data_IF_801757619335
#
_entry.id   IF_801757619335
#
_cell.length_a   1.000
_cell.length_b   1.000
_cell.length_c   1.000
_cell.angle_alpha   90.00
_cell.angle_beta   90.00
_cell.angle_gamma   90.00
#
_symmetry.space_group_name_H-M   'P 1'
#
loop_
_entity.id
_entity.type
_entity.pdbx_description
1 polymer ?
#
# COMPACT_ATOMS: atom_id res chain seq x y z
N UNK A 1 32.38 10.78 -1.81
CA UNK A 1 31.39 9.66 -0.66
C UNK A 1 30.46 10.42 -0.95
N UNK A 2 29.16 9.35 -0.90
CA UNK A 2 27.63 9.94 -0.37
C UNK A 2 27.24 9.48 0.67
N UNK A 3 26.32 9.93 1.41
CA UNK A 3 25.47 9.79 2.16
C UNK A 3 24.03 9.46 1.94
N UNK A 4 23.57 8.55 2.81
CA UNK A 4 21.80 8.58 2.53
C UNK A 4 22.12 9.49 4.54
N UNK A 5 21.47 10.54 4.00
CA UNK A 5 21.06 11.20 5.67
C UNK A 5 20.47 10.45 6.70
N UNK A 6 19.08 9.92 6.29
CA UNK A 6 18.08 8.91 6.92
C UNK A 6 18.66 7.52 7.62
N UNK A 7 19.76 7.40 6.89
CA UNK A 7 19.86 6.03 7.04
C UNK A 7 21.48 5.64 7.68
N UNK A 8 21.92 6.62 7.99
CA UNK A 8 22.89 6.83 8.10
C UNK A 8 24.38 5.69 7.39
N UNK A 9 23.63 5.54 6.71
CA UNK A 9 24.71 4.72 5.43
C UNK A 9 25.75 5.76 4.54
N UNK A 10 26.77 4.93 4.46
CA UNK A 10 27.63 5.44 3.31
C UNK A 10 27.98 4.68 1.97
N UNK A 11 28.12 5.49 0.61
CA UNK A 11 27.93 4.92 -0.52
C UNK A 11 29.21 5.87 -1.09
N UNK A 12 29.32 4.46 -2.27
CA UNK A 12 30.64 5.56 -3.28
C UNK A 12 29.85 6.38 -4.33
N UNK A 13 30.78 7.35 -4.83
CA UNK A 13 30.56 8.08 -5.45
C UNK A 13 29.70 8.24 -6.67
N UNK A 14 29.89 7.20 -6.84
CA UNK A 14 28.58 6.50 -8.50
C UNK A 14 27.07 5.93 -7.66
N UNK A 15 26.70 5.99 -6.89
CA UNK A 15 25.96 6.08 -6.32
C UNK A 15 25.05 7.24 -6.32
N UNK A 16 23.77 7.57 -6.76
CA UNK A 16 23.23 8.50 -6.29
C UNK A 16 21.70 8.29 -5.75
N UNK A 17 21.30 7.43 -5.11
CA UNK A 17 20.25 6.85 -4.54
C UNK A 17 20.06 5.80 -3.31
N UNK A 18 19.78 6.00 -2.19
CA UNK A 18 20.01 5.28 -1.19
C UNK A 18 19.14 3.75 -1.81
N UNK A 19 19.78 2.88 -1.09
CA UNK A 19 18.90 1.52 -1.54
C UNK A 19 17.88 0.88 -0.24
N UNK A 20 18.09 1.42 0.71
CA UNK A 20 17.41 0.82 1.51
C UNK A 20 16.41 1.98 1.68
N UNK A 21 16.38 2.88 1.56
CA UNK A 21 14.74 4.05 1.80
C UNK A 21 14.95 4.87 0.47
N UNK A 22 15.39 4.66 -0.75
CA UNK A 22 15.51 5.04 -1.62
C UNK A 22 15.02 6.98 -2.39
N UNK A 23 15.85 7.42 -1.09
CA UNK A 23 16.32 8.51 -0.93
C UNK A 23 17.62 9.15 -1.75
N UNK A 24 17.52 10.28 -2.60
CA UNK A 24 18.81 10.76 -3.11
C UNK A 24 20.16 11.39 -2.14
N UNK A 25 21.39 10.64 -2.51
CA UNK A 25 22.15 10.77 -1.10
C UNK A 25 23.15 12.14 -1.08
N UNK A 26 23.25 12.49 -0.29
CA UNK A 26 23.95 13.72 0.24
C UNK A 26 25.56 13.87 0.32
N UNK A 27 26.30 14.73 -0.07
CA UNK A 27 27.27 14.88 -0.55
C UNK A 27 28.53 15.50 0.78
N UNK A 28 27.98 15.26 2.07
CA UNK A 28 28.21 15.71 3.09
C UNK A 28 27.99 14.44 4.62
N UNK A 29 28.89 13.89 5.68
CA UNK A 29 27.75 12.81 5.95
C UNK A 29 26.65 13.84 7.31
N UNK A 30 25.87 12.88 7.85
CA UNK A 30 25.20 13.29 8.51
C UNK A 30 25.62 13.37 9.84
N UNK A 31 25.25 13.65 10.78
CA UNK A 31 25.60 14.26 12.22
C UNK A 31 24.77 12.85 13.02
N UNK A 32 26.00 12.23 13.34
CA UNK A 32 25.34 10.78 14.70
C UNK A 32 24.66 11.36 15.41
N UNK A 33 23.66 10.52 15.65
CA UNK A 33 23.20 10.74 17.48
C UNK A 33 24.04 11.16 18.88
N UNK A 34 24.78 10.46 18.70
CA UNK A 34 25.70 11.24 20.07
C UNK A 34 26.13 12.26 19.77
N UNK A 35 26.20 12.54 18.41
CA UNK A 35 26.63 14.39 18.52
C UNK A 35 25.64 15.41 18.20
N UNK A 36 24.41 14.97 18.15
CA UNK A 36 23.52 15.90 18.28
C UNK A 36 23.76 16.81 19.84
N UNK A 37 24.28 17.69 19.71
CA UNK A 37 24.11 18.84 21.08
C UNK A 37 25.40 17.93 22.00
N UNK A 38 25.84 18.62 23.38
CA UNK A 38 26.86 18.33 24.41
C UNK A 38 26.04 16.80 25.13
N UNK A 39 26.84 16.25 25.59
CA UNK A 39 26.46 15.06 26.73
C UNK A 39 25.83 14.95 27.55
N UNK A 40 25.62 16.18 27.98
CA UNK A 40 24.61 17.33 29.20
C UNK A 40 23.71 17.81 28.57
N UNK A 41 23.31 17.73 27.56
CA UNK A 41 22.06 18.47 26.65
C UNK A 41 20.83 17.66 26.28
N UNK A 42 19.31 18.20 26.84
CA UNK A 42 18.12 17.43 26.55
C UNK A 42 18.27 16.74 24.65
N UNK A 43 17.91 15.80 24.35
CA UNK A 43 17.42 15.78 23.42
C UNK A 43 15.59 15.47 22.81
N UNK A 44 15.51 16.11 21.96
CA UNK A 44 13.75 15.99 21.72
C UNK A 44 13.75 15.34 20.29
N UNK A 45 12.66 14.15 20.21
CA UNK A 45 12.28 13.40 19.20
C UNK A 45 11.12 13.42 18.48
N UNK A 46 11.07 13.75 17.20
CA UNK A 46 10.32 14.03 16.14
C UNK A 46 9.64 12.73 15.43
N UNK A 47 8.37 12.11 14.97
CA UNK A 47 7.91 11.13 14.46
C UNK A 47 7.54 11.28 13.18
N UNK A 48 8.20 11.46 12.13
CA UNK A 48 8.20 12.20 10.49
C UNK A 48 7.84 10.71 9.64
N UNK A 49 6.96 9.79 10.08
CA UNK A 49 6.74 8.94 9.36
C UNK A 49 5.53 9.11 8.11
N UNK A 50 5.28 9.78 8.42
CA UNK A 50 3.41 10.70 7.78
C UNK A 50 4.09 11.20 6.26
N UNK A 51 5.21 11.77 6.38
CA UNK A 51 6.36 12.63 5.98
C UNK A 51 6.52 12.04 4.60
N UNK A 52 6.25 12.19 3.28
CA UNK A 52 7.62 11.61 2.12
C UNK A 52 8.71 11.60 2.10
N UNK A 53 9.50 10.55 1.80
CA UNK A 53 11.15 11.02 1.97
C UNK A 53 11.66 12.76 1.48
N UNK A 54 10.91 13.16 0.33
CA UNK A 54 11.55 14.45 -0.60
C UNK A 54 11.15 15.74 0.81
N UNK A 55 9.76 15.63 1.28
CA UNK A 55 9.12 16.73 2.43
C UNK A 55 10.48 16.35 3.86
N UNK A 56 10.91 15.43 4.17
CA UNK A 56 12.10 14.91 4.96
C UNK A 56 13.14 15.70 4.62
N UNK A 57 13.70 15.22 3.57
CA UNK A 57 14.51 16.07 2.43
C UNK A 57 15.09 17.88 2.59
N UNK A 58 13.53 17.90 2.26
CA UNK A 58 13.79 19.48 1.93
C UNK A 58 13.70 19.92 4.11
N UNK A 59 12.81 19.43 4.90
CA UNK A 59 12.93 19.47 5.95
C UNK A 59 14.60 19.58 6.77
N UNK A 60 15.60 18.52 6.56
CA UNK A 60 16.54 18.37 6.54
C UNK A 60 17.34 19.46 5.83
N UNK A 61 17.33 19.98 5.04
CA UNK A 61 18.05 20.73 3.62
C UNK A 61 17.80 22.62 4.89
N UNK A 62 16.98 22.72 5.51
CA UNK A 62 16.72 23.69 5.95
C UNK A 62 16.99 23.77 7.21
N UNK A 63 16.94 22.34 8.30
CA UNK A 63 18.08 22.49 9.40
C UNK A 63 19.04 22.76 9.29
N UNK A 64 19.68 21.86 8.34
CA UNK A 64 20.98 22.35 7.68
C UNK A 64 21.64 23.63 7.96
N UNK A 65 20.22 24.03 6.87
CA UNK A 65 20.87 25.60 6.10
C UNK A 65 21.12 26.46 7.27
N UNK A 66 19.75 26.36 8.54
CA UNK A 66 20.11 27.26 9.55
C UNK A 66 21.01 26.89 11.17
N UNK A 67 21.92 25.84 10.69
CA UNK A 67 23.09 25.18 11.38
C UNK A 67 22.30 24.38 12.71
N UNK A 68 21.37 23.62 12.90
CA UNK A 68 20.59 23.65 13.91
C UNK A 68 21.11 22.21 14.27
N UNK A 69 21.97 21.59 14.95
CA UNK A 69 22.00 20.38 15.13
C UNK A 69 20.83 19.33 15.10
N UNK A 70 20.88 17.98 14.28
CA UNK A 70 19.89 17.18 14.21
C UNK A 70 20.88 15.96 13.49
N UNK A 71 19.70 14.47 14.08
CA UNK A 71 20.14 13.22 13.14
C UNK A 71 18.82 12.74 12.76
N UNK A 72 19.18 11.83 11.82
CA UNK A 72 17.92 11.07 10.92
C UNK A 72 17.79 9.39 12.02
N UNK A 73 17.26 9.06 12.45
CA UNK A 73 16.78 7.33 12.71
C UNK A 73 15.51 6.88 11.91
N UNK A 74 15.57 6.56 10.54
CA UNK A 74 14.92 6.52 9.49
C UNK A 74 13.85 7.84 9.64
N UNK A 75 12.46 7.65 9.83
CA UNK A 75 11.46 8.73 10.05
C UNK A 75 11.80 9.56 11.04
N UNK A 76 12.57 9.15 11.75
CA UNK A 76 12.28 9.77 13.33
C UNK A 76 14.08 10.74 13.01
N UNK A 77 13.56 11.95 13.57
CA UNK A 77 14.35 12.93 13.52
C UNK A 77 14.36 13.54 14.96
N UNK A 78 15.92 13.66 15.73
CA UNK A 78 16.20 13.64 16.51
C UNK A 78 17.02 15.00 16.63
N UNK A 79 16.71 15.92 17.83
CA UNK A 79 17.36 17.25 17.82
C UNK A 79 17.57 17.72 19.16
N UNK A 80 18.30 18.59 19.36
CA UNK A 80 18.42 19.42 21.11
C UNK A 80 16.92 19.82 21.83
N UNK A 81 16.42 20.03 22.67
CA UNK A 81 15.75 20.34 23.16
C UNK A 81 15.91 21.98 23.54
N UNK A 82 16.99 22.40 23.10
CA UNK A 82 17.10 23.89 23.17
C UNK A 82 16.79 24.80 21.84
N UNK A 83 16.58 23.70 20.70
CA UNK A 83 16.26 24.22 19.47
C UNK A 83 14.97 23.74 19.14
N UNK A 84 14.25 23.59 19.86
CA UNK A 84 12.51 22.84 19.86
C UNK A 84 11.70 23.84 18.72
N UNK A 85 11.68 25.29 19.61
CA UNK A 85 10.91 26.56 19.10
C UNK A 85 11.30 27.09 17.79
N UNK A 86 12.83 26.74 17.28
CA UNK A 86 13.07 26.60 16.11
C UNK A 86 12.95 25.52 15.10
N UNK A 87 12.77 24.70 15.16
CA UNK A 87 12.60 23.13 14.57
C UNK A 87 10.86 23.12 14.72
N UNK A 88 10.21 23.50 15.61
CA UNK A 88 8.84 23.37 15.34
C UNK A 88 8.22 24.50 14.27
N UNK A 89 9.11 25.50 14.13
CA UNK A 89 8.37 26.58 13.13
C UNK A 89 9.15 26.13 11.82
N UNK A 90 10.25 25.37 11.71
CA UNK A 90 10.86 24.85 10.26
C UNK A 90 9.51 23.65 10.01
N UNK A 91 9.32 22.85 10.94
CA UNK A 91 8.45 21.63 10.59
C UNK A 91 7.25 22.26 10.07
N UNK A 92 6.44 23.40 11.18
CA UNK A 92 5.13 23.94 10.26
C UNK A 92 5.49 24.05 8.72
N UNK A 93 6.62 25.76 8.83
CA UNK A 93 6.53 25.64 7.54
C UNK A 93 7.03 24.78 6.34
N UNK A 94 7.66 23.67 6.69
CA UNK A 94 7.92 22.47 5.54
C UNK A 94 6.36 21.93 5.36
N UNK A 95 5.88 21.85 6.15
CA UNK A 95 4.40 21.09 5.98
C UNK A 95 3.34 21.85 5.25
N UNK A 96 3.69 23.23 5.39
CA UNK A 96 2.87 23.96 4.51
C UNK A 96 3.35 23.65 3.01
N UNK A 97 4.85 23.51 2.42
CA UNK A 97 5.35 23.45 1.31
C UNK A 97 5.90 22.17 0.91
N UNK A 98 5.26 21.00 1.87
CA UNK A 98 5.34 19.57 1.27
C UNK A 98 5.13 18.46 0.68
N UNK A 99 4.14 19.03 -0.19
CA UNK A 99 3.33 18.49 -0.89
C UNK A 99 1.84 19.03 -1.05
N UNK A 100 1.08 18.64 -2.16
CA UNK A 100 0.07 19.12 -2.70
C UNK A 100 -0.78 18.83 -1.97
N UNK A 101 -1.00 19.68 -0.23
CA UNK A 101 -2.07 19.53 1.05
C UNK A 101 -3.54 19.45 0.30
N UNK A 102 -4.65 18.58 0.57
CA UNK A 102 -5.62 18.88 0.37
C UNK A 102 -6.95 19.73 1.12
N UNK A 103 -7.16 20.72 -0.08
CA UNK A 103 -8.12 21.78 0.33
C UNK A 103 -8.82 21.19 1.74
N UNK A 104 -9.42 21.50 2.69
CA UNK A 104 -9.96 20.89 3.69
C UNK A 104 -11.24 21.68 3.77
N UNK A 105 -11.72 22.76 2.57
CA UNK A 105 -13.25 23.11 1.80
C UNK A 105 -13.24 22.69 0.82
N UNK A 106 -12.94 21.72 0.17
CA UNK A 106 -12.85 20.94 -0.96
C UNK A 106 -13.51 20.02 -0.98
N UNK A 107 -14.56 19.67 -2.27
CA UNK A 107 -15.10 17.88 -2.23
C UNK A 107 -13.84 16.97 -2.30
N UNK A 108 -13.83 16.07 -1.75
CA UNK A 108 -12.87 14.90 -1.14
C UNK A 108 -13.79 13.47 -1.93
N UNK A 109 -13.48 12.69 -2.02
CA UNK A 109 -13.71 11.27 -2.55
C UNK A 109 -13.06 10.19 -1.81
N UNK A 110 -13.30 9.11 -1.28
CA UNK A 110 -12.55 8.30 -0.27
C UNK A 110 -12.02 6.69 -1.04
N UNK A 111 -11.19 6.37 -1.79
CA UNK A 111 -10.81 4.94 -2.29
C UNK A 111 -10.46 4.39 -0.91
N UNK A 112 -10.97 3.14 -0.72
CA UNK A 112 -10.89 1.81 -0.12
C UNK A 112 -9.68 1.42 -0.42
N UNK A 113 -8.60 1.21 0.47
CA UNK A 113 -7.13 0.96 0.38
C UNK A 113 -6.67 -0.29 1.50
N UNK A 114 -7.90 -0.51 2.40
CA UNK A 114 -7.73 -1.29 3.55
C UNK A 114 -7.59 -2.93 2.99
N UNK A 115 -6.00 -3.20 3.27
CA UNK A 115 -5.72 -4.76 2.94
C UNK A 115 -3.94 -4.26 2.36
N UNK A 116 -3.79 -3.25 1.96
CA UNK A 116 -2.58 -3.12 1.85
C UNK A 116 -1.35 -3.17 2.83
N UNK A 117 -0.53 -3.36 2.74
CA UNK A 117 0.88 -3.47 3.06
C UNK A 117 1.40 -2.06 3.20
N UNK A 118 2.49 -1.42 4.22
CA UNK A 118 2.60 -0.59 4.67
C UNK A 118 3.72 0.30 3.63
N UNK A 119 4.21 -0.63 2.70
CA UNK A 119 5.17 -0.32 1.36
C UNK A 119 4.73 -0.57 0.41
N UNK A 120 3.31 -0.93 0.24
CA UNK A 120 2.16 -0.39 -0.71
C UNK A 120 2.07 1.07 -0.72
N UNK A 121 1.25 1.27 0.15
CA UNK A 121 0.73 2.44 0.80
C UNK A 121 1.68 3.41 0.25
N UNK A 122 3.03 2.92 0.83
CA UNK A 122 4.17 4.15 0.57
C UNK A 122 4.50 4.29 -0.87
N UNK A 123 4.43 3.52 -1.68
CA UNK A 123 4.85 3.21 -2.77
C UNK A 123 3.97 4.04 -3.72
N UNK A 124 2.51 4.14 -3.60
CA UNK A 124 1.45 4.56 -3.95
C UNK A 124 1.26 6.40 -3.33
N UNK A 125 1.73 6.48 -2.44
CA UNK A 125 2.05 7.80 -2.23
C UNK A 125 2.75 8.43 -3.06
N UNK A 126 4.34 7.85 -3.10
CA UNK A 126 5.23 8.17 -4.09
C UNK A 126 4.85 8.73 -5.55
N UNK A 127 3.78 7.70 -5.95
CA UNK A 127 3.38 8.11 -7.15
C UNK A 127 2.55 8.96 -7.41
N UNK A 128 1.71 9.22 -6.24
CA UNK A 128 0.92 10.20 -6.42
C UNK A 128 1.49 12.03 -6.28
N UNK A 129 2.06 11.58 -5.74
CA UNK A 129 3.51 13.16 -5.47
C UNK A 129 4.17 13.09 -6.27
N UNK A 130 4.44 12.36 -7.60
CA UNK A 130 5.16 12.23 -8.68
C UNK A 130 4.39 12.87 -9.56
N UNK A 131 2.80 12.96 -9.45
CA UNK A 131 1.79 13.04 -10.41
C UNK A 131 1.28 14.39 -10.13
N UNK A 132 1.53 14.96 -8.76
CA UNK A 132 1.60 16.40 -8.40
C UNK A 132 -0.12 15.79 -7.55
N UNK A 133 -0.26 14.98 -7.16
CA UNK A 133 -1.87 14.39 -6.83
C UNK A 133 -2.13 15.06 -5.21
N UNK A 134 -2.79 15.99 -4.80
CA UNK A 134 -3.14 16.36 -3.67
C UNK A 134 -3.46 14.77 -2.41
N UNK A 135 -3.32 14.56 -1.83
CA UNK A 135 -3.86 13.14 -1.14
C UNK A 135 -3.53 13.41 0.51
N UNK A 136 -4.65 12.25 1.23
CA UNK A 136 -4.09 11.94 2.43
C UNK A 136 -4.78 10.71 3.17
N UNK A 137 -4.07 9.94 4.35
CA UNK A 137 -4.75 9.14 4.35
C UNK A 137 -5.63 9.21 5.95
N UNK A 138 -7.03 8.61 5.77
CA UNK A 138 -7.79 9.10 7.12
C UNK A 138 -7.50 7.95 8.07
N UNK A 139 -8.28 8.04 9.45
CA UNK A 139 -8.15 7.28 9.90
C UNK A 139 -8.32 5.59 10.18
N UNK A 140 -8.92 5.32 9.10
CA UNK A 140 -9.55 4.16 9.21
C UNK A 140 -8.88 3.27 7.79
N UNK A 141 -7.65 4.19 7.35
CA UNK A 141 -6.88 4.39 6.15
C UNK A 141 -7.20 3.97 5.01
N UNK A 142 -8.00 4.95 4.68
CA UNK A 142 -8.44 5.28 3.65
C UNK A 142 -8.05 6.09 3.08
N UNK A 143 -7.80 5.96 1.04
CA UNK A 143 -6.90 7.32 0.78
C UNK A 143 -7.94 8.22 0.40
N UNK A 144 -7.70 9.58 0.98
CA UNK A 144 -8.72 10.94 0.62
C UNK A 144 -7.70 11.65 -0.43
N UNK A 145 -8.87 11.91 -1.74
CA UNK A 145 -8.47 12.80 -2.52
C UNK A 145 -9.57 13.62 -3.03
N UNK A 146 -8.89 14.66 -3.73
CA UNK A 146 -10.05 15.50 -4.69
C UNK A 146 -10.70 15.35 -5.72
N UNK A 147 -11.92 15.39 -5.55
CA UNK A 147 -12.91 15.30 -6.68
C UNK A 147 -12.05 15.53 -8.37
N UNK A 148 -11.52 17.05 -8.08
CA UNK A 148 -11.64 17.53 -9.21
C UNK A 148 -10.20 16.25 -9.94
N UNK A 149 -9.70 15.50 -8.97
CA UNK A 149 -8.32 14.42 -9.29
C UNK A 149 -8.42 13.23 -9.38
N UNK A 150 -10.18 12.79 -9.51
CA UNK A 150 -10.64 11.61 -9.12
C UNK A 150 -9.96 10.83 -10.49
N UNK A 151 -9.93 11.53 -11.80
CA UNK A 151 -9.65 11.03 -12.83
C UNK A 151 -8.10 10.04 -12.95
N UNK A 152 -7.62 10.97 -12.75
CA UNK A 152 -5.85 11.05 -12.42
C UNK A 152 -5.58 9.84 -11.53
N UNK A 153 -6.46 10.20 -10.40
CA UNK A 153 -6.42 9.11 -9.04
C UNK A 153 -6.75 7.47 -9.81
N UNK A 154 -7.53 7.34 -10.51
CA UNK A 154 -7.96 6.19 -10.62
C UNK A 154 -6.99 5.67 -11.98
N UNK A 155 -6.40 6.43 -12.90
CA UNK A 155 -5.26 5.95 -13.52
C UNK A 155 -4.33 5.47 -13.12
N UNK A 156 -4.11 6.63 -12.08
CA UNK A 156 -2.48 5.70 -10.79
C UNK A 156 -2.88 4.78 -10.48
N UNK A 157 -4.17 4.32 -9.86
CA UNK A 157 -4.33 3.16 -9.27
C UNK A 157 -4.37 2.06 -10.12
N UNK A 158 -4.87 2.08 -11.38
CA UNK A 158 -4.90 0.94 -12.72
C UNK A 158 -3.52 0.50 -12.70
N UNK A 159 -2.87 1.63 -12.81
CA UNK A 159 -1.01 1.52 -13.46
C UNK A 159 -0.25 1.13 -11.98
N UNK A 160 -0.55 1.11 -10.63
CA UNK A 160 0.06 0.50 -9.70
C UNK A 160 -0.07 -0.69 -9.18
N UNK A 161 -1.80 -1.33 -9.05
CA UNK A 161 -2.26 -2.11 -9.41
C UNK A 161 -1.08 -3.55 -10.36
N UNK A 162 -1.77 -2.82 -11.71
CA UNK A 162 -1.46 -3.17 -12.99
C UNK A 162 0.40 -3.96 -12.68
N UNK A 163 1.12 -2.94 -12.53
CA UNK A 163 2.53 -3.31 -12.22
C UNK A 163 3.13 -3.97 -10.57
N UNK A 164 2.05 -4.56 -9.82
CA UNK A 164 2.51 -5.27 -8.85
C UNK A 164 1.92 -6.64 -8.88
N UNK A 165 1.05 -6.71 -10.16
CA UNK A 165 0.61 -8.19 -10.57
C UNK A 165 1.08 -8.70 -12.02
N UNK A 166 1.94 -9.59 -12.14
CA UNK A 166 2.42 -10.32 -13.44
C UNK A 166 1.49 -11.37 -13.50
N UNK A 167 0.20 -11.26 -12.93
CA UNK A 167 -0.46 -12.52 -13.53
C UNK A 167 -1.07 -12.07 -14.65
N UNK A 168 -1.27 -13.03 -15.75
CA UNK A 168 -2.32 -12.79 -17.07
C UNK A 168 -3.56 -12.06 -16.89
N UNK A 169 -4.17 -11.27 -18.07
CA UNK A 169 -5.37 -10.67 -17.78
C UNK A 169 -6.71 -11.72 -18.25
N UNK A 170 -7.65 -12.24 -18.38
CA UNK A 170 -8.98 -12.15 -18.65
C UNK A 170 -8.96 -11.55 -19.59
N UNK A 171 -9.18 -11.51 -20.95
CA UNK A 171 -9.82 -10.90 -22.45
C UNK A 171 -11.40 -11.24 -22.10
N UNK A 172 -11.92 -9.88 -22.42
CA UNK A 172 -13.27 -9.54 -22.85
C UNK A 172 -14.08 -10.14 -21.87
N UNK A 173 -15.12 -11.25 -22.53
CA UNK A 173 -16.04 -11.52 -21.56
C UNK A 173 -15.62 -13.43 -20.70
N UNK A 174 -14.63 -13.21 -20.86
CA UNK A 174 -13.99 -14.88 -19.97
C UNK A 174 -14.14 -14.81 -18.50
N UNK A 175 -14.00 -13.68 -17.97
CA UNK A 175 -13.90 -12.95 -16.35
C UNK A 175 -15.53 -13.51 -15.80
N UNK A 176 -16.52 -13.16 -16.75
CA UNK A 176 -18.14 -12.98 -16.31
C UNK A 176 -18.44 -14.80 -16.96
N UNK A 177 -17.59 -15.40 -17.77
CA UNK A 177 -17.87 -16.59 -17.80
C UNK A 177 -17.57 -17.81 -16.65
N UNK A 178 -16.23 -17.16 -16.13
CA UNK A 178 -15.60 -17.86 -15.65
C UNK A 178 -16.22 -18.01 -14.46
N UNK A 179 -17.03 -16.29 -13.63
CA UNK A 179 -17.30 -16.26 -12.65
C UNK A 179 -19.16 -16.76 -12.19
N UNK A 180 -19.77 -17.27 -13.40
CA UNK A 180 -20.86 -17.79 -13.25
C UNK A 180 -20.49 -19.50 -13.42
N UNK A 181 -19.45 -19.35 -13.96
CA UNK A 181 -19.04 -21.12 -14.08
C UNK A 181 -19.03 -21.42 -12.53
N UNK A 182 -18.50 -21.02 -11.68
CA UNK A 182 -17.54 -21.16 -10.39
C UNK A 182 -18.98 -21.06 -9.52
N UNK A 183 -19.71 -19.78 -9.61
CA UNK A 183 -21.23 -20.06 -9.19
C UNK A 183 -21.95 -21.04 -9.01
N UNK A 184 -22.35 -21.30 -10.33
CA UNK A 184 -22.90 -22.59 -10.55
C UNK A 184 -22.34 -23.72 -9.93
N UNK A 185 -21.03 -24.24 -10.53
CA UNK A 185 -20.20 -24.94 -9.07
C UNK A 185 -20.56 -25.54 -7.66
N UNK A 186 -20.34 -23.92 -7.65
CA UNK A 186 -20.72 -23.68 -5.84
C UNK A 186 -22.10 -23.98 -5.37
N UNK A 187 -23.10 -23.60 -6.59
CA UNK A 187 -24.81 -23.65 -6.10
C UNK A 187 -24.78 -25.72 -5.76
N UNK A 188 -24.20 -25.80 -7.10
CA UNK A 188 -24.78 -27.66 -6.85
C UNK A 188 -24.35 -28.11 -5.70
N UNK A 189 -22.57 -27.52 -5.42
CA UNK A 189 -21.73 -28.12 -4.19
C UNK A 189 -22.36 -27.65 -2.52
N UNK A 190 -23.02 -26.62 -2.69
CA UNK A 190 -24.02 -26.23 -1.79
C UNK A 190 -25.27 -27.17 -1.10
N UNK A 191 -25.85 -27.39 -2.71
CA UNK A 191 -26.80 -28.30 -2.41
C UNK A 191 -26.81 -29.85 -2.00
N UNK A 192 -25.38 -30.60 -2.83
CA UNK A 192 -24.75 -31.77 -2.43
C UNK A 192 -23.43 -31.64 -2.80
N UNK A 193 -22.99 -31.70 -1.35
CA UNK A 193 -21.29 -31.75 -1.88
C UNK A 193 -20.28 -32.68 -2.57
N UNK A 194 -21.04 -34.07 -3.06
CA UNK A 194 -21.08 -35.09 -3.53
C UNK A 194 -21.14 -35.09 -4.83
N UNK A 195 -21.52 -34.15 -5.95
CA UNK A 195 -22.52 -33.41 -6.61
C UNK A 195 -21.06 -33.63 -7.87
N UNK A 196 -20.82 -34.79 -8.21
CA UNK A 196 -18.93 -34.90 -8.81
C UNK A 196 -19.11 -33.64 -10.40
N UNK A 197 -19.89 -33.44 -10.61
CA UNK A 197 -20.25 -32.76 -12.30
C UNK A 197 -19.81 -31.17 -11.34
N UNK A 198 -20.42 -30.70 -10.23
CA UNK A 198 -19.58 -29.38 -9.45
C UNK A 198 -18.17 -29.91 -8.98
N UNK A 199 -17.70 -30.85 -8.69
CA UNK A 199 -16.28 -31.13 -7.88
C UNK A 199 -15.43 -31.19 -9.72
N UNK A 200 -16.02 -31.39 -10.01
CA UNK A 200 -15.13 -31.57 -11.66
C UNK A 200 -14.90 -30.31 -12.16
N UNK A 201 -16.12 -29.59 -12.20
CA UNK A 201 -16.17 -27.92 -12.49
C UNK A 201 -15.14 -26.82 -11.57
N UNK A 202 -15.22 -27.22 -10.22
CA UNK A 202 -14.52 -26.28 -9.51
C UNK A 202 -12.84 -26.96 -9.55
N UNK A 203 -12.61 -28.22 -9.53
CA UNK A 203 -11.13 -28.54 -9.32
C UNK A 203 -10.84 -27.45 -10.74
N UNK A 204 -11.48 -27.14 -12.35
CA UNK A 204 -10.83 -26.56 -12.69
C UNK A 204 -11.35 -25.50 -13.26
N UNK A 205 -12.20 -24.91 -12.54
CA UNK A 205 -12.09 -22.89 -12.47
C UNK A 205 -11.26 -22.62 -11.16
N UNK A 206 -10.89 -23.21 -9.97
CA UNK A 206 -10.62 -22.25 -8.64
C UNK A 206 -8.86 -22.05 -9.57
N UNK A 207 -8.10 -22.63 -9.91
CA UNK A 207 -6.52 -22.48 -10.73
C UNK A 207 -6.94 -21.38 -11.17
N UNK A 208 -7.65 -21.39 -12.25
CA UNK A 208 -8.02 -19.66 -13.23
C UNK A 208 -8.33 -18.51 -12.21
N UNK A 209 -8.97 -18.63 -11.44
CA UNK A 209 -9.30 -17.11 -10.51
C UNK A 209 -7.66 -17.09 -10.04
N UNK A 210 -6.90 -17.83 -9.48
CA UNK A 210 -5.58 -17.72 -8.66
C UNK A 210 -4.78 -17.01 -9.65
N UNK A 211 -4.35 -17.95 -11.03
CA UNK A 211 -3.67 -17.53 -11.48
C UNK A 211 -3.64 -16.20 -12.67
N UNK A 212 -4.28 -15.43 -12.74
CA UNK A 212 -4.86 -14.53 -13.44
C UNK A 212 -5.44 -13.08 -12.57
N UNK A 213 -4.98 -12.21 -12.96
CA UNK A 213 -5.25 -10.78 -12.40
C UNK A 213 -6.82 -10.32 -12.14
N UNK A 214 -7.05 -9.65 -11.58
CA UNK A 214 -8.49 -9.12 -11.46
C UNK A 214 -8.92 -8.63 -12.35
N UNK A 215 -9.76 -9.04 -13.60
CA UNK A 215 -10.54 -7.99 -14.51
C UNK A 215 -11.11 -6.53 -14.26
N UNK A 216 -10.37 -5.68 -15.30
CA UNK A 216 -11.23 -4.23 -15.04
C UNK A 216 -12.53 -4.48 -13.98
N UNK A 217 -12.45 -2.96 -13.25
CA UNK A 217 -13.70 -2.91 -12.67
C UNK A 217 -14.35 -3.88 -11.55
N UNK A 218 -13.18 -4.83 -11.02
CA UNK A 218 -13.26 -5.91 -9.71
C UNK A 218 -12.50 -5.19 -8.91
N UNK A 219 -12.36 -5.42 -7.86
CA UNK A 219 -11.64 -4.94 -6.20
C UNK A 219 -10.50 -6.17 -6.21
N UNK A 220 -9.30 -6.05 -6.39
CA UNK A 220 -8.60 -6.72 -6.45
C UNK A 220 -8.83 -7.80 -4.68
N UNK A 221 -8.89 -7.23 -3.05
CA UNK A 221 -9.34 -7.98 -2.13
C UNK A 221 -10.06 -8.94 -2.47
N UNK A 222 -11.28 -8.68 -3.47
CA UNK A 222 -12.53 -9.30 -3.75
C UNK A 222 -12.44 -10.38 -4.36
N UNK A 223 -11.29 -10.55 -5.68
CA UNK A 223 -10.87 -11.28 -6.30
C UNK A 223 -10.09 -12.51 -5.98
N UNK A 224 -9.37 -11.78 -5.33
CA UNK A 224 -7.88 -12.69 -4.43
C UNK A 224 -8.61 -13.30 -3.26
N UNK A 225 -9.59 -13.26 -1.93
CA UNK A 225 -10.15 -13.51 -1.87
C UNK A 225 -11.02 -14.79 -2.29
N UNK A 226 -11.73 -14.73 -3.01
CA UNK A 226 -12.67 -15.54 -3.73
C UNK A 226 -11.76 -16.43 -4.52
N UNK A 227 -10.59 -16.09 -5.40
CA UNK A 227 -9.59 -17.77 -5.54
C UNK A 227 -9.34 -18.32 -4.51
N UNK A 228 -8.69 -17.28 -3.22
CA UNK A 228 -8.35 -18.10 -2.08
C UNK A 228 -9.28 -19.52 -1.25
N UNK A 229 -10.33 -18.75 -1.03
CA UNK A 229 -11.45 -19.56 -1.04
C UNK A 229 -12.23 -20.42 -1.90
N UNK A 230 -12.09 -20.41 -2.78
CA UNK A 230 -12.45 -21.84 -4.45
C UNK A 230 -10.99 -22.72 -3.55
N UNK A 231 -9.90 -22.68 -3.44
CA UNK A 231 -8.83 -23.10 -3.41
C UNK A 231 -9.09 -23.98 -2.04
N UNK A 232 -10.01 -22.95 -1.00
CA UNK A 232 -9.54 -24.01 0.23
C UNK A 232 -10.98 -24.79 -0.16
N UNK A 233 -11.95 -24.96 -1.14
CA UNK A 233 -12.60 -25.53 -0.84
C UNK A 233 -12.17 -26.73 -2.12
N UNK A 234 -11.55 -26.62 -3.18
CA UNK A 234 -10.47 -27.57 -3.90
C UNK A 234 -9.89 -28.40 -2.74
N UNK A 235 -9.43 -28.27 -1.91
CA UNK A 235 -8.51 -28.70 -1.08
C UNK A 235 -9.20 -29.13 0.39
N UNK A 236 -10.44 -29.05 0.79
CA UNK A 236 -11.49 -29.55 1.63
C UNK A 236 -12.15 -30.77 0.60
N UNK A 237 -12.25 -30.69 -0.27
CA UNK A 237 -13.12 -31.98 -1.17
C UNK A 237 -11.98 -33.16 -1.41
N UNK A 238 -9.92 -32.59 -1.71
CA UNK A 238 -9.43 -33.21 -2.12
C UNK A 238 -8.92 -34.23 -1.04
N UNK A 239 -9.12 -33.91 0.84
CA UNK A 239 -8.60 -34.31 2.09
C UNK A 239 -9.57 -35.53 1.61
N UNK A 240 -11.33 -35.71 1.38
CA UNK A 240 -11.94 -36.50 1.68
C UNK A 240 -12.73 -37.17 3.04
N UNK A 241 -12.31 -36.28 4.13
CA UNK A 241 -12.58 -36.80 5.46
C UNK A 241 -13.65 -35.00 6.30
N UNK A 242 -13.28 -34.07 5.18
CA UNK A 242 -14.45 -33.06 6.06
C UNK A 242 -15.47 -33.26 5.90
N UNK A 243 -16.20 -32.51 6.58
CA UNK A 243 -17.81 -33.18 6.89
C UNK A 243 -18.41 -32.09 5.67
N UNK A 244 -19.67 -33.02 5.20
CA UNK A 244 -20.36 -32.70 4.61
C UNK A 244 -21.54 -31.38 4.26
N UNK A 245 -21.04 -30.91 6.17
CA UNK A 245 -21.84 -29.68 6.44
C UNK A 245 -21.01 -28.53 6.53
N UNK A 246 -19.50 -28.50 6.55
CA UNK A 246 -18.51 -28.00 6.31
C UNK A 246 -18.22 -27.49 4.57
N UNK A 247 -17.93 -28.37 4.34
CA UNK A 247 -18.06 -27.87 2.55
C UNK A 247 -19.23 -27.16 2.23
N UNK A 248 -20.58 -27.23 2.12
CA UNK A 248 -22.26 -26.77 2.16
C UNK A 248 -21.90 -25.48 2.52
N UNK A 249 -21.25 -24.98 3.95
CA UNK A 249 -21.30 -23.44 4.52
C UNK A 249 -20.33 -22.92 3.87
N UNK A 250 -18.60 -23.63 3.15
CA UNK A 250 -17.78 -22.88 2.39
C UNK A 250 -18.74 -22.46 1.12
N UNK A 251 -19.15 -23.72 0.38
CA UNK A 251 -19.61 -23.04 -1.03
C UNK A 251 -20.70 -22.54 -0.89
N UNK A 252 -21.76 -22.74 0.47
CA UNK A 252 -22.84 -20.88 0.41
C UNK A 252 -22.16 -19.54 0.51
N UNK A 253 -21.62 -19.48 1.23
CA UNK A 253 -20.27 -18.25 1.55
C UNK A 253 -19.83 -17.72 0.33
N UNK A 254 -19.27 -19.07 -0.55
CA UNK A 254 -18.60 -18.41 -1.72
C UNK A 254 -19.75 -17.96 -3.33
N UNK A 255 -20.72 -18.64 -2.51
CA UNK A 255 -22.16 -18.38 -3.44
C UNK A 255 -22.50 -16.91 -3.48
N UNK A 256 -22.54 -16.66 -1.80
CA UNK A 256 -23.12 -14.91 -1.53
C UNK A 256 -22.15 -13.91 -1.70
N UNK A 257 -20.34 -14.54 -1.88
CA UNK A 257 -19.88 -13.07 -2.39
C UNK A 257 -19.64 -13.51 -3.89
N UNK A 258 -19.70 -14.25 -4.82
CA UNK A 258 -20.17 -14.38 -6.39
C UNK A 258 -21.64 -13.67 -6.46
N UNK A 259 -22.31 -14.01 -5.73
CA UNK A 259 -24.22 -12.69 -5.93
C UNK A 259 -23.65 -11.19 -6.03
N UNK A 260 -22.83 -11.23 -5.15
CA UNK A 260 -22.41 -9.21 -5.14
C UNK A 260 -21.45 -9.16 -6.44
N UNK A 261 -20.89 -9.96 -6.69
CA UNK A 261 -19.69 -9.70 -7.60
C UNK A 261 -20.46 -9.63 -9.38
N UNK A 262 -21.77 -10.77 -9.36
CA UNK A 262 -22.25 -10.54 -10.82
C UNK A 262 -23.31 -10.13 -11.46
#
# INVERSE_FOLDING_TARGET
MSWCFQCQTEYAEDVSVCVDCGIELVDDAPTELDNVGGSDEEQIVYELHEWAGESRRALDQELTGQNIAHSWLGATLVVRAADEEDVDKIIDATDETGGPVLDPEAEKIAYEVEGWAADEQTAFSEMLARLGIPHEFDQAGDLLVLVEDEDAVEAALDAFQGANDDRPELEGLDANALLSNVFVACDRLRKDPRDNRGVEEILAYAPLLVSHRPPFGFNPVTWNLLGEKTNELVDLLAEGDTSGEDLKLLAKTLTEVLRQMV
#
